data_IF_885526144893
#
_entry.id   IF_885526144893
#
_cell.length_a   1.000
_cell.length_b   1.000
_cell.length_c   1.000
_cell.angle_alpha   90.00
_cell.angle_beta   90.00
_cell.angle_gamma   90.00
#
_symmetry.space_group_name_H-M   'P 1'
#
loop_
_entity.id
_entity.type
_entity.pdbx_description
1 polymer ?
#
# COMPACT_ATOMS: atom_id res chain seq x y z
N UNK A 1 25.33 5.64 -3.60
CA UNK A 1 24.34 5.55 -5.16
C UNK A 1 23.01 5.90 -5.07
N UNK A 2 22.67 6.02 -6.31
CA UNK A 2 21.13 6.34 -6.55
C UNK A 2 20.63 4.60 -5.79
N UNK A 3 19.55 4.83 -5.31
CA UNK A 3 18.59 3.07 -4.90
C UNK A 3 17.61 3.37 -6.22
N UNK A 4 17.57 2.34 -6.76
CA UNK A 4 15.90 2.25 -7.89
C UNK A 4 15.22 1.08 -7.32
N UNK A 5 13.82 1.14 -7.09
CA UNK A 5 12.75 0.55 -6.77
C UNK A 5 11.67 0.61 -7.59
N UNK A 6 11.75 -1.13 -7.62
CA UNK A 6 10.79 -1.49 -8.68
C UNK A 6 9.03 -1.69 -7.44
N UNK A 7 8.22 -0.75 -8.24
CA UNK A 7 6.88 -0.92 -7.54
C UNK A 7 6.03 -1.54 -8.42
N UNK A 8 4.95 -2.67 -7.72
CA UNK A 8 4.00 -3.04 -8.60
C UNK A 8 2.33 -2.98 -7.17
N UNK A 9 1.62 -1.97 -7.04
CA UNK A 9 0.73 -1.67 -6.28
C UNK A 9 -0.58 -2.70 -7.36
N UNK A 10 -1.69 -3.91 -6.28
CA UNK A 10 -2.50 -4.43 -6.89
C UNK A 10 -3.61 -3.79 -5.88
N UNK A 11 -5.32 -3.88 -6.64
CA UNK A 11 -6.02 -3.50 -5.51
C UNK A 11 -7.13 -4.32 -5.72
N UNK A 12 -7.44 -4.99 -4.72
CA UNK A 12 -8.95 -5.73 -4.81
C UNK A 12 -9.81 -4.68 -4.04
N UNK A 13 -10.90 -4.28 -4.88
CA UNK A 13 -11.72 -3.48 -4.61
C UNK A 13 -12.90 -3.82 -3.99
N UNK A 14 -13.73 -3.51 -3.14
CA UNK A 14 -14.60 -4.04 -2.67
C UNK A 14 -16.19 -4.34 -3.69
N UNK A 15 -16.82 -5.40 -3.42
CA UNK A 15 -17.52 -5.91 -4.47
C UNK A 15 -18.93 -5.39 -4.56
N UNK A 16 -19.28 -4.45 -5.51
CA UNK A 16 -20.07 -3.48 -6.11
C UNK A 16 -20.15 -2.33 -6.60
N UNK A 17 -18.66 -2.08 -6.11
CA UNK A 17 -18.28 -0.65 -6.50
C UNK A 17 -18.24 -0.21 -8.06
N UNK A 18 -18.87 1.28 -8.05
CA UNK A 18 -19.08 1.44 -9.31
C UNK A 18 -20.21 1.20 -10.01
N UNK A 19 -21.35 0.27 -9.79
CA UNK A 19 -22.49 -0.20 -9.94
C UNK A 19 -23.04 1.15 -10.53
N UNK A 20 -23.35 1.74 -8.96
CA UNK A 20 -24.58 2.56 -8.97
C UNK A 20 -23.96 4.14 -9.24
N UNK A 21 -22.16 4.56 -8.89
CA UNK A 21 -21.60 5.67 -9.55
C UNK A 21 -20.23 5.12 -9.86
N UNK A 22 -19.91 5.33 -11.05
CA UNK A 22 -18.51 5.01 -11.21
C UNK A 22 -17.13 6.00 -11.27
N UNK A 23 -17.59 7.01 -10.26
CA UNK A 23 -16.81 7.92 -9.80
C UNK A 23 -16.78 7.45 -8.41
N UNK A 24 -17.09 6.35 -8.07
CA UNK A 24 -16.16 5.88 -6.54
C UNK A 24 -14.80 5.31 -6.92
N UNK A 25 -14.64 4.96 -7.85
CA UNK A 25 -13.28 4.18 -8.02
C UNK A 25 -12.37 5.82 -8.31
N UNK A 26 -11.26 5.48 -7.42
CA UNK A 26 -10.31 6.26 -7.14
C UNK A 26 -9.69 6.81 -8.35
N UNK A 27 -8.92 8.12 -8.71
CA UNK A 27 -8.53 8.14 -9.59
C UNK A 27 -7.02 7.87 -9.54
N UNK A 28 -6.07 6.96 -10.39
CA UNK A 28 -4.95 6.46 -10.76
C UNK A 28 -3.90 7.16 -10.49
N UNK A 29 -4.19 8.57 -11.47
CA UNK A 29 -2.74 9.68 -11.06
C UNK A 29 -2.61 10.13 -9.74
N UNK A 30 -3.96 10.52 -8.62
CA UNK A 30 -3.69 10.93 -7.53
C UNK A 30 -3.25 9.99 -6.61
N UNK A 31 -3.49 8.43 -6.67
CA UNK A 31 -2.84 7.46 -6.07
C UNK A 31 -0.98 7.10 -6.56
N UNK A 32 -0.82 7.34 -7.66
CA UNK A 32 0.71 7.58 -7.61
C UNK A 32 1.22 8.50 -7.64
N UNK A 33 0.85 10.03 -7.45
CA UNK A 33 1.33 11.31 -7.17
C UNK A 33 1.04 11.20 -5.87
N UNK A 34 0.21 10.61 -4.98
CA UNK A 34 0.58 10.10 -3.45
C UNK A 34 1.79 8.86 -2.69
N UNK A 35 1.98 7.84 -3.74
CA UNK A 35 3.07 7.19 -3.45
C UNK A 35 4.34 7.35 -4.05
N UNK A 36 4.78 8.37 -4.75
CA UNK A 36 5.74 9.23 -4.95
C UNK A 36 6.42 10.15 -4.06
N UNK A 37 4.95 10.96 -3.77
CA UNK A 37 5.30 12.12 -2.42
C UNK A 37 5.76 11.76 -1.52
N UNK A 38 5.05 10.38 -0.86
CA UNK A 38 5.60 9.31 0.16
C UNK A 38 6.40 9.03 -0.10
N UNK A 39 7.44 8.50 -1.04
CA UNK A 39 8.82 8.21 -1.09
C UNK A 39 9.92 8.99 -1.39
N UNK A 40 9.34 10.29 -1.88
CA UNK A 40 10.08 11.38 -1.61
C UNK A 40 10.61 12.19 -0.06
N UNK A 41 9.58 12.04 0.34
CA UNK A 41 9.38 12.88 1.85
C UNK A 41 9.22 11.65 2.92
N UNK A 42 9.79 10.78 2.62
CA UNK A 42 9.99 9.57 3.68
C UNK A 42 11.08 9.83 4.64
N UNK A 43 10.47 10.00 6.21
CA UNK A 43 11.37 10.34 6.83
C UNK A 43 12.70 9.69 7.06
N UNK A 44 12.64 8.32 6.95
CA UNK A 44 13.09 7.31 7.99
C UNK A 44 14.43 6.72 6.97
N UNK A 45 15.04 7.80 5.51
CA UNK A 45 15.90 7.17 4.73
C UNK A 45 16.96 6.07 5.06
N UNK A 46 16.96 5.90 6.09
CA UNK A 46 17.81 4.59 6.64
C UNK A 46 17.35 2.87 7.03
N UNK A 47 15.93 3.35 6.76
CA UNK A 47 15.60 2.00 6.87
C UNK A 47 15.03 1.17 5.64
N UNK A 48 15.10 -0.35 5.87
CA UNK A 48 15.18 -1.02 4.64
C UNK A 48 13.89 -1.37 3.85
N UNK A 49 13.70 -1.45 2.59
CA UNK A 49 13.17 -1.48 1.80
C UNK A 49 11.50 -2.14 2.48
N UNK A 50 11.66 -3.46 2.79
CA UNK A 50 10.69 -3.89 3.54
C UNK A 50 9.84 -3.23 4.94
N UNK A 51 10.62 -2.46 5.68
CA UNK A 51 10.01 -1.09 6.13
C UNK A 51 9.34 -0.57 5.36
N UNK A 52 9.93 0.39 4.75
CA UNK A 52 8.72 1.31 3.69
C UNK A 52 8.07 0.72 3.00
N UNK A 53 8.27 -0.66 2.46
CA UNK A 53 6.81 -1.14 2.07
C UNK A 53 5.78 -1.58 2.89
N UNK A 54 5.91 -1.83 4.18
CA UNK A 54 5.49 -1.96 4.80
C UNK A 54 4.23 -0.26 5.35
N UNK A 55 5.19 0.40 5.41
CA UNK A 55 4.85 1.93 6.09
C UNK A 55 4.01 2.64 5.07
N UNK A 56 4.47 2.25 3.51
CA UNK A 56 3.49 2.59 2.34
C UNK A 56 1.99 1.45 2.34
N UNK A 57 1.89 0.39 2.21
CA UNK A 57 0.84 -0.03 2.83
C UNK A 57 -0.27 0.21 3.63
N UNK A 58 0.31 0.78 4.89
CA UNK A 58 -0.03 1.33 6.07
C UNK A 58 -0.82 2.52 5.77
N UNK A 59 0.25 3.24 5.02
CA UNK A 59 -0.07 4.90 5.05
C UNK A 59 -1.15 5.23 3.72
N UNK A 60 -1.08 4.36 2.62
CA UNK A 60 -2.25 4.11 1.36
C UNK A 60 -3.72 3.72 2.05
N UNK A 61 -3.55 2.97 3.25
CA UNK A 61 -5.37 2.55 3.73
C UNK A 61 -5.42 3.64 4.87
N UNK A 62 -4.41 3.93 5.35
CA UNK A 62 -5.04 5.10 6.55
C UNK A 62 -5.34 6.57 6.27
N UNK A 63 -4.44 6.91 5.34
CA UNK A 63 -4.92 8.53 5.34
C UNK A 63 -4.76 8.73 3.94
N UNK A 64 -5.94 9.55 4.23
CA UNK A 64 -6.71 10.45 3.05
C UNK A 64 -5.94 10.92 2.23
N UNK A 65 -6.26 10.58 0.73
CA UNK A 65 -5.55 11.19 -0.70
C UNK A 65 -5.62 12.27 -1.33
N UNK A 66 -5.18 13.15 -1.31
CA UNK A 66 -6.17 14.43 -1.46
C UNK A 66 -5.87 14.57 -3.35
N UNK A 67 -6.70 14.70 -3.89
CA UNK A 67 -7.30 15.15 -5.33
C UNK A 67 -7.29 16.56 -5.45
N UNK A 68 -6.90 16.83 -7.14
CA UNK A 68 -7.61 17.79 -7.50
C UNK A 68 -8.47 18.60 -7.49
N UNK A 69 -9.78 18.04 -7.24
CA UNK A 69 -11.28 18.27 -7.59
C UNK A 69 -11.58 18.99 -6.15
N UNK A 70 -11.13 18.51 -4.93
CA UNK A 70 -11.48 19.57 -3.95
C UNK A 70 -11.92 18.54 -2.66
N UNK A 71 -11.88 17.04 -3.04
CA UNK A 71 -12.06 16.41 -1.64
C UNK A 71 -11.29 14.74 -1.70
N UNK A 72 -11.11 14.31 -1.14
CA UNK A 72 -9.89 13.22 -0.66
C UNK A 72 -10.43 11.72 -0.30
N UNK A 73 -9.68 11.21 -1.02
CA UNK A 73 -9.63 9.74 -1.16
C UNK A 73 -9.66 8.97 0.21
N UNK A 74 -10.28 7.57 0.75
CA UNK A 74 -9.53 6.96 1.23
C UNK A 74 -9.68 5.24 0.83
N UNK A 75 -8.17 5.05 0.26
CA UNK A 75 -8.25 4.17 -0.23
C UNK A 75 -9.03 2.22 0.41
N UNK A 76 -8.74 2.47 1.69
CA UNK A 76 -9.23 1.12 2.64
C UNK A 76 -10.67 1.62 2.85
N UNK A 77 -11.58 2.59 3.09
CA UNK A 77 -12.82 2.43 2.58
C UNK A 77 -13.19 1.56 1.07
N UNK A 78 -12.43 1.81 0.43
CA UNK A 78 -12.62 1.56 -1.40
C UNK A 78 -12.64 -0.25 -1.63
N UNK A 79 -10.90 -0.80 -0.73
CA UNK A 79 -10.68 -1.70 -0.96
C UNK A 79 -10.61 -2.78 0.15
N UNK A 80 -10.88 -4.03 -0.43
CA UNK A 80 -11.05 -5.07 0.63
C UNK A 80 -9.90 -5.26 1.23
N UNK A 81 -8.55 -5.49 -0.23
CA UNK A 81 -7.22 -5.60 -0.09
C UNK A 81 -6.75 -4.76 -0.82
N UNK A 82 -5.26 -4.51 -0.63
CA UNK A 82 -3.97 -3.66 -1.07
C UNK A 82 -3.05 -4.63 -1.22
N UNK A 83 -2.20 -5.00 -2.25
CA UNK A 83 -1.11 -5.70 -2.42
C UNK A 83 0.16 -4.79 -2.74
N UNK A 84 1.14 -4.54 -2.34
CA UNK A 84 2.12 -3.99 -3.06
C UNK A 84 3.62 -4.72 -2.78
N UNK A 85 4.29 -5.27 -4.34
CA UNK A 85 5.42 -5.71 -4.29
C UNK A 85 6.47 -5.04 -4.42
N UNK A 86 7.60 -4.63 -3.64
CA UNK A 86 7.92 -3.84 -4.00
C UNK A 86 9.63 -4.25 -4.27
N UNK A 87 10.54 -4.25 -5.11
CA UNK A 87 11.82 -4.96 -5.42
C UNK A 87 12.72 -4.05 -5.38
N UNK A 88 13.99 -4.26 -5.00
CA UNK A 88 15.55 -3.53 -5.20
C UNK A 88 16.67 -4.51 -6.19
N UNK A 89 17.28 -3.47 -7.02
CA UNK A 89 17.89 -4.13 -7.98
C UNK A 89 19.43 -4.64 -7.29
N UNK A 90 19.88 -5.64 -8.24
CA UNK A 90 21.59 -5.02 -7.52
C UNK A 90 22.62 -3.74 -8.14
N UNK A 91 23.29 -3.33 -6.98
CA UNK A 91 23.54 -2.22 -7.56
C UNK A 91 22.92 -0.98 -6.76
N UNK A 92 21.23 -1.26 -6.51
CA UNK A 92 20.69 -0.02 -5.53
C UNK A 92 21.38 -0.19 -4.53
N UNK A 93 21.88 1.14 -3.83
CA UNK A 93 22.76 1.46 -2.81
C UNK A 93 24.03 0.34 -2.26
N UNK A 94 23.44 -0.55 -1.25
CA UNK A 94 24.60 -1.52 -1.08
C UNK A 94 23.93 -3.14 -1.07
N UNK A 95 22.83 -2.72 -2.14
CA UNK A 95 22.08 -4.41 -2.39
C UNK A 95 22.86 -5.33 -3.59
N UNK A 96 23.55 -6.10 -3.11
CA UNK A 96 24.17 -7.04 -3.94
C UNK A 96 23.66 -7.98 -4.65
N UNK A 97 22.28 -8.36 -4.41
CA UNK A 97 21.69 -9.74 -4.44
C UNK A 97 19.58 -8.74 -4.53
N UNK A 98 19.51 -9.26 -6.18
CA UNK A 98 18.05 -8.39 -6.25
C UNK A 98 16.96 -8.94 -5.48
N UNK A 99 16.35 -8.32 -4.57
CA UNK A 99 15.09 -9.08 -3.55
C UNK A 99 14.02 -7.85 -3.73
N UNK A 100 12.54 -8.64 -3.11
CA UNK A 100 11.51 -7.92 -3.33
C UNK A 100 10.88 -8.21 -1.95
N UNK A 101 10.02 -7.65 -1.73
CA UNK A 101 9.01 -7.53 -0.47
C UNK A 101 7.68 -7.12 -0.62
N UNK A 102 7.01 -8.18 -0.49
CA UNK A 102 5.37 -8.78 -0.66
C UNK A 102 4.72 -8.38 0.30
N UNK A 103 3.75 -7.31 0.12
CA UNK A 103 3.12 -6.73 1.47
C UNK A 103 1.42 -6.25 1.11
N UNK A 104 0.67 -7.57 1.82
CA UNK A 104 -0.87 -7.47 1.31
C UNK A 104 -1.93 -6.70 2.77
N UNK A 105 -2.14 -5.65 2.75
CA UNK A 105 -3.06 -5.22 3.86
C UNK A 105 -4.48 -5.35 3.83
N UNK A 106 -5.08 -4.88 4.66
CA UNK A 106 -6.57 -5.09 4.93
C UNK A 106 -7.40 -4.14 5.91
N UNK A 107 -8.05 -3.81 5.74
CA UNK A 107 -8.90 -2.82 6.58
C UNK A 107 -9.39 -4.00 7.35
N UNK A 108 -10.00 -4.33 8.82
CA UNK A 108 -10.86 -4.90 9.40
C UNK A 108 -12.13 -4.05 9.72
N UNK A 109 -12.77 -3.66 8.86
CA UNK A 109 -14.18 -3.16 9.55
C UNK A 109 -14.76 -4.15 10.27
N UNK A 110 -14.77 -3.50 12.08
CA UNK A 110 -15.44 -4.06 12.94
C UNK A 110 -16.82 -4.09 13.28
N UNK A 111 -17.63 -4.78 11.85
CA UNK A 111 -19.15 -5.15 12.31
C UNK A 111 -19.43 -5.66 13.64
N UNK A 112 -20.28 -5.37 14.71
CA UNK A 112 -21.54 -4.57 14.64
C UNK A 112 -21.95 -3.98 15.83
N UNK A 113 -21.99 -2.42 16.09
CA UNK A 113 -22.64 -2.68 17.28
C UNK A 113 -23.86 -2.04 17.33
N UNK A 114 -24.93 -2.56 18.31
CA UNK A 114 -26.37 -1.73 18.57
C UNK A 114 -26.87 -0.26 17.88
N UNK A 115 -27.94 -0.30 17.92
CA UNK A 115 -28.69 1.09 17.94
C UNK A 115 -28.13 2.16 18.51
N UNK A 116 -27.20 3.41 18.01
CA UNK A 116 -26.77 4.39 18.99
C UNK A 116 -25.18 4.15 19.33
N UNK A 117 -24.46 3.38 18.44
CA UNK A 117 -22.85 3.67 18.59
C UNK A 117 -22.22 4.19 17.75
N UNK A 118 -21.52 5.19 17.68
CA UNK A 118 -20.57 5.71 16.82
C UNK A 118 -19.02 4.78 16.67
N UNK A 119 -18.90 4.51 15.62
CA UNK A 119 -17.56 3.86 15.09
C UNK A 119 -16.51 4.24 14.67
N UNK A 120 -15.47 3.82 15.34
CA UNK A 120 -14.02 4.53 14.62
C UNK A 120 -13.69 3.07 14.30
N UNK A 121 -12.85 3.29 13.19
CA UNK A 121 -12.29 2.32 12.32
C UNK A 121 -10.64 1.87 13.20
N UNK A 122 -11.28 0.70 13.65
CA UNK A 122 -10.16 -0.29 14.30
C UNK A 122 -9.08 -1.09 14.12
N UNK A 123 -8.70 -1.10 12.98
CA UNK A 123 -7.12 -2.40 12.93
C UNK A 123 -6.95 -2.26 11.52
N UNK A 124 -5.46 -2.64 10.61
CA UNK A 124 -4.65 -2.91 9.52
C UNK A 124 -3.96 -4.30 9.76
N UNK A 125 -4.54 -5.12 9.23
CA UNK A 125 -3.61 -6.72 9.17
C UNK A 125 -2.59 -6.56 7.95
N UNK A 126 -1.50 -6.55 8.26
CA UNK A 126 -0.41 -6.64 7.24
C UNK A 126 0.22 -7.92 7.09
N UNK A 127 0.08 -8.92 5.87
CA UNK A 127 0.77 -10.00 5.83
C UNK A 127 1.47 -9.61 5.00
N UNK A 128 3.06 -10.13 5.12
CA UNK A 128 4.11 -10.11 4.10
C UNK A 128 4.19 -11.67 3.95
N UNK A 129 4.70 -11.96 2.57
CA UNK A 129 4.53 -13.68 1.73
C UNK A 129 6.57 -12.83 1.52
N UNK A 130 7.20 -13.60 2.34
CA UNK A 130 8.52 -13.90 1.99
C UNK A 130 8.73 -15.09 1.07
N UNK A 131 9.24 -14.90 -0.27
CA UNK A 131 9.19 -16.07 -0.95
C UNK A 131 10.82 -16.47 -0.54
N UNK A 132 11.41 -17.60 -0.18
CA UNK A 132 12.40 -17.76 0.01
C UNK A 132 13.01 -18.62 -1.49
N UNK A 133 14.19 -17.58 -2.18
CA UNK A 133 14.37 -18.74 -3.35
C UNK A 133 15.29 -19.27 -3.16
N UNK A 134 15.18 -20.84 -2.91
CA UNK A 134 16.43 -21.72 -2.94
C UNK A 134 17.51 -21.78 -3.92
N UNK A 135 18.83 -20.50 -4.20
CA UNK A 135 19.69 -20.76 -4.47
C UNK A 135 20.50 -22.11 -3.97
N UNK A 136 20.76 -23.45 -5.28
CA UNK A 136 20.91 -24.42 -5.60
C UNK A 136 22.43 -24.32 -6.35
N UNK A 137 23.45 -23.58 -5.40
CA UNK A 137 24.80 -23.47 -6.54
C UNK A 137 25.17 -25.19 -7.18
N UNK A 138 25.49 -24.47 -8.28
CA UNK A 138 26.26 -26.02 -9.03
C UNK A 138 27.82 -26.11 -8.76
#
# INVERSE_FOLDING_TARGET
>A
GQGVIDLVASYDYVEGIGIDDPFEYPEFTQISNYIDDFLVNYPNETDFWEILNKNLVTELLTEPIPTEFGFDYQLGEVLDSLTVDMGVQSGSGDVFIPRSSIVTGTLVATSVPEPGMVIGLSGITLLGILRRKTLTQK
#
